data_IF_470132681965
#
_entry.id   IF_470132681965
#
_cell.length_a   1.000
_cell.length_b   1.000
_cell.length_c   1.000
_cell.angle_alpha   90.00
_cell.angle_beta   90.00
_cell.angle_gamma   90.00
#
_symmetry.space_group_name_H-M   'P 1'
#
loop_
_entity.id
_entity.type
_entity.pdbx_description
1 polymer ?
#
# COMPACT_ATOMS: atom_id res chain seq x y z
N UNK A 1 -29.19 -14.00 -12.92
CA UNK A 1 -28.48 -13.34 -12.97
C UNK A 1 -27.28 -13.91 -12.43
N UNK A 2 -26.01 -14.74 -12.78
CA UNK A 2 -25.01 -15.03 -12.45
C UNK A 2 -23.61 -14.06 -12.73
N UNK A 3 -23.72 -13.24 -11.56
CA UNK A 3 -22.78 -12.28 -12.09
C UNK A 3 -22.05 -12.39 -10.67
N UNK A 4 -22.16 -12.52 -9.50
CA UNK A 4 -21.73 -12.36 -8.13
C UNK A 4 -20.23 -13.13 -7.49
N UNK A 5 -19.81 -14.18 -7.93
CA UNK A 5 -19.29 -15.12 -7.02
C UNK A 5 -17.58 -14.74 -7.48
N UNK A 6 -17.41 -14.07 -8.54
CA UNK A 6 -16.10 -13.76 -9.06
C UNK A 6 -15.49 -12.33 -8.76
N UNK A 7 -16.75 -11.36 -8.77
CA UNK A 7 -16.19 -10.06 -7.78
C UNK A 7 -16.04 -10.19 -6.22
N UNK A 8 -16.95 -10.71 -5.61
CA UNK A 8 -16.68 -10.54 -3.98
C UNK A 8 -15.58 -10.69 -3.77
N UNK A 9 -14.44 -11.50 -4.09
CA UNK A 9 -13.61 -11.63 -3.61
C UNK A 9 -12.15 -10.68 -4.05
N UNK A 10 -12.43 -10.00 -4.97
CA UNK A 10 -11.97 -8.53 -5.70
C UNK A 10 -12.48 -7.49 -4.84
N UNK A 11 -13.94 -7.55 -4.47
CA UNK A 11 -14.54 -6.16 -3.53
C UNK A 11 -13.58 -6.38 -1.71
N UNK A 12 -13.51 -7.65 -1.82
CA UNK A 12 -12.78 -8.08 -0.25
C UNK A 12 -11.50 -7.69 -0.17
N UNK A 13 -10.38 -7.59 -1.51
CA UNK A 13 -9.29 -7.17 -1.83
C UNK A 13 -9.23 -5.45 -2.16
N UNK A 14 -10.19 -4.83 -2.44
CA UNK A 14 -10.35 -3.76 -2.13
C UNK A 14 -10.53 -2.75 -0.98
N UNK A 15 -11.15 -3.49 -0.09
CA UNK A 15 -11.40 -3.05 1.07
C UNK A 15 -10.34 -3.14 1.91
N UNK A 16 -9.38 -3.40 2.76
CA UNK A 16 -8.06 -3.46 2.94
C UNK A 16 -7.37 -2.59 2.27
N UNK A 17 -7.38 -2.58 1.20
CA UNK A 17 -6.13 -1.36 0.24
C UNK A 17 -6.92 0.15 0.23
N UNK A 18 -7.81 0.21 0.09
CA UNK A 18 -8.87 1.60 0.37
C UNK A 18 -8.58 1.97 1.76
N UNK A 19 -8.78 1.18 2.71
CA UNK A 19 -8.25 1.23 3.94
C UNK A 19 -6.80 1.98 4.43
N UNK A 20 -5.85 1.09 3.84
CA UNK A 20 -4.57 1.32 3.55
C UNK A 20 -4.65 2.80 3.18
N UNK A 21 -4.86 3.25 1.83
CA UNK A 21 -4.68 4.74 1.34
C UNK A 21 -5.44 5.71 2.15
N UNK A 22 -6.55 4.99 3.12
CA UNK A 22 -7.22 6.37 4.06
C UNK A 22 -6.19 6.73 4.83
N UNK A 23 -5.39 5.63 5.52
CA UNK A 23 -4.75 5.92 6.65
C UNK A 23 -3.07 6.64 6.01
N UNK A 24 -2.99 5.75 5.46
CA UNK A 24 -1.79 6.55 4.91
C UNK A 24 -1.81 8.61 4.56
N UNK A 25 -3.18 8.60 3.96
CA UNK A 25 -3.31 9.97 3.67
C UNK A 25 -3.58 10.62 4.98
N UNK A 26 -4.46 9.99 5.81
CA UNK A 26 -4.06 10.58 7.39
C UNK A 26 -2.95 10.78 8.13
N UNK A 27 -1.88 10.17 7.24
CA UNK A 27 -0.82 9.84 8.49
C UNK A 27 -0.16 11.15 7.69
N UNK A 28 -0.18 11.31 6.01
CA UNK A 28 0.71 12.63 5.95
C UNK A 28 -0.30 14.02 6.34
N UNK A 29 -1.35 13.79 6.73
CA UNK A 29 -2.01 14.80 7.07
C UNK A 29 -1.48 15.15 8.51
N UNK A 30 -1.39 14.12 9.69
CA UNK A 30 -0.69 14.72 10.45
C UNK A 30 0.47 15.10 10.89
N UNK A 31 1.32 15.01 9.70
CA UNK A 31 2.79 15.03 9.60
C UNK A 31 3.05 16.17 8.92
N UNK A 32 1.92 16.66 8.12
CA UNK A 32 1.74 18.27 7.90
C UNK A 32 1.37 19.08 8.89
N UNK A 33 0.33 18.88 9.88
CA UNK A 33 -0.67 19.24 10.70
C UNK A 33 0.66 19.48 11.78
N UNK A 34 2.14 18.68 12.35
CA UNK A 34 3.09 18.40 13.12
C UNK A 34 4.07 19.14 12.48
N UNK A 35 4.00 19.88 11.17
CA UNK A 35 5.02 21.04 10.70
C UNK A 35 6.56 20.31 10.43
N UNK A 36 6.27 18.44 10.15
CA UNK A 36 7.13 17.96 9.35
C UNK A 36 7.72 18.40 8.26
N UNK A 37 8.95 18.53 7.92
CA UNK A 37 9.59 18.68 6.91
C UNK A 37 9.11 17.72 6.12
N UNK A 38 9.46 18.11 4.67
CA UNK A 38 9.01 17.08 3.27
C UNK A 38 10.17 16.03 3.39
N UNK A 39 11.30 16.02 3.69
CA UNK A 39 12.39 15.27 3.49
C UNK A 39 12.03 14.02 4.64
N UNK A 40 11.54 14.45 5.49
CA UNK A 40 10.62 13.03 6.93
C UNK A 40 9.36 12.52 6.01
N UNK A 41 8.41 13.66 5.80
CA UNK A 41 6.97 13.00 5.91
C UNK A 41 7.25 12.19 4.49
N UNK A 42 7.19 12.56 2.99
CA UNK A 42 7.15 11.89 1.69
C UNK A 42 8.00 10.59 2.16
N UNK A 43 9.19 10.01 2.89
CA UNK A 43 9.44 8.81 3.19
C UNK A 43 8.74 8.02 4.30
N UNK A 44 8.39 8.58 5.71
CA UNK A 44 7.41 8.48 6.72
C UNK A 44 5.99 7.90 6.01
N UNK A 45 5.48 7.95 4.65
CA UNK A 45 4.62 8.06 4.57
C UNK A 45 4.45 6.99 3.35
N UNK A 46 5.30 6.99 2.14
CA UNK A 46 5.50 5.76 1.40
C UNK A 46 6.25 4.54 2.39
N UNK A 47 7.20 4.40 3.49
CA UNK A 47 7.37 3.57 4.27
C UNK A 47 6.01 3.04 4.79
N UNK A 48 5.08 3.53 5.69
CA UNK A 48 4.08 3.60 6.16
C UNK A 48 2.75 2.56 4.86
N UNK A 49 3.04 2.96 3.61
CA UNK A 49 1.98 2.40 2.42
C UNK A 49 2.41 1.11 2.18
N UNK A 50 4.10 1.18 1.85
CA UNK A 50 4.78 -0.42 1.49
C UNK A 50 4.65 -1.06 2.81
N UNK A 51 5.10 -0.62 3.91
CA UNK A 51 4.76 -2.19 5.09
C UNK A 51 3.10 -2.23 5.58
N UNK A 52 1.99 -1.84 5.23
CA UNK A 52 0.73 -2.06 5.43
C UNK A 52 0.10 -2.79 4.34
N UNK A 53 0.49 -1.72 2.98
CA UNK A 53 0.25 -2.45 1.92
C UNK A 53 0.91 -4.46 1.78
N UNK A 54 2.10 -4.66 2.16
CA UNK A 54 2.82 -5.78 2.55
C UNK A 54 2.34 -6.77 3.40
N UNK A 55 1.47 -6.39 4.43
CA UNK A 55 1.01 -6.73 5.54
C UNK A 55 -0.28 -7.00 5.02
N UNK A 56 -1.24 -6.66 4.36
CA UNK A 56 -2.40 -6.53 3.52
C UNK A 56 -2.05 -8.12 2.29
N UNK A 57 -0.93 -8.02 1.69
CA UNK A 57 -0.47 -8.71 0.70
C UNK A 57 -0.17 -10.25 1.72
N UNK A 58 0.87 -10.21 2.86
CA UNK A 58 0.38 -11.59 3.59
C UNK A 58 -0.45 -12.29 3.95
N UNK A 59 -2.16 -11.83 4.15
CA UNK A 59 -3.07 -12.21 4.20
C UNK A 59 -3.32 -12.50 3.69
N UNK A 60 -4.33 -11.62 2.37
CA UNK A 60 -4.16 -11.80 1.00
C UNK A 60 -3.97 -12.93 0.47
N UNK A 61 -2.80 -13.46 0.73
CA UNK A 61 -1.65 -13.92 -0.21
C UNK A 61 -2.29 -15.49 -0.84
N UNK A 62 -2.90 -16.11 -0.44
CA UNK A 62 -3.97 -17.56 -0.33
C UNK A 62 -4.72 -16.82 -1.08
N UNK A 63 -5.68 -15.86 -1.08
CA UNK A 63 -6.61 -15.42 -2.06
C UNK A 63 -6.22 -15.17 -3.83
N UNK A 64 -5.56 -14.39 -3.72
CA UNK A 64 -4.51 -13.94 -4.62
C UNK A 64 -4.34 -14.72 -5.33
N UNK A 65 -3.50 -15.84 -4.57
CA UNK A 65 -2.67 -17.08 -5.08
C UNK A 65 -3.64 -18.11 -6.13
N UNK A 66 -4.93 -17.88 -5.60
CA UNK A 66 -6.38 -19.01 -6.22
C UNK A 66 -6.86 -18.46 -7.35
N UNK A 67 -6.85 -16.71 -7.67
CA UNK A 67 -7.20 -15.66 -8.13
C UNK A 67 -6.40 -15.39 -9.54
N UNK A 68 -4.91 -16.11 -9.41
CA UNK A 68 -3.78 -15.63 -10.33
C UNK A 68 -3.46 -14.53 -10.17
N UNK A 69 -3.44 -13.40 -9.24
CA UNK A 69 -3.29 -12.25 -9.52
C UNK A 69 -2.19 -11.85 -8.68
N UNK A 70 -1.16 -12.99 -7.92
CA UNK A 70 -0.30 -13.08 -7.00
C UNK A 70 0.88 -12.14 -7.68
N UNK A 71 1.15 -12.18 -9.32
CA UNK A 71 2.49 -11.10 -9.73
C UNK A 71 1.60 -9.68 -10.28
N UNK A 72 0.63 -9.56 -10.21
CA UNK A 72 0.37 -8.39 -10.37
C UNK A 72 0.82 -7.12 -9.12
N UNK A 73 0.01 -8.43 -8.49
CA UNK A 73 0.58 -7.83 -6.81
C UNK A 73 1.87 -7.60 -6.50
N UNK A 74 2.62 -8.57 -6.20
CA UNK A 74 4.33 -8.29 -6.28
C UNK A 74 4.84 -7.38 -7.09
N UNK A 75 4.66 -7.45 -8.43
CA UNK A 75 5.04 -5.91 -9.45
C UNK A 75 4.57 -4.87 -8.67
N UNK A 76 3.54 -4.56 -8.30
CA UNK A 76 3.41 -3.40 -7.39
C UNK A 76 3.76 -2.80 -6.00
N UNK A 77 4.14 -4.04 -5.52
CA UNK A 77 4.69 -4.16 -4.06
C UNK A 77 6.38 -3.54 -4.48
N UNK A 78 6.83 -4.38 -5.26
CA UNK A 78 8.08 -4.53 -5.82
C UNK A 78 8.67 -2.75 -6.32
N UNK A 79 7.43 -2.49 -7.14
CA UNK A 79 7.62 -1.04 -7.36
C UNK A 79 7.38 0.05 -6.08
N UNK A 80 6.60 -0.15 -5.46
CA UNK A 80 6.30 0.45 -4.24
C UNK A 80 7.31 0.57 -3.08
N UNK A 81 8.02 -0.36 -2.65
CA UNK A 81 9.32 -0.75 -2.60
C UNK A 81 10.09 0.24 -2.74
N UNK A 82 10.47 0.01 -4.33
CA UNK A 82 11.91 0.79 -4.78
C UNK A 82 11.92 2.07 -4.51
N UNK A 83 10.10 2.78 -4.64
CA UNK A 83 9.57 4.41 -4.57
C UNK A 83 9.89 4.55 -2.90
N UNK A 84 9.82 3.57 -2.06
CA UNK A 84 10.38 3.68 -0.50
C UNK A 84 12.07 3.76 -0.56
N UNK A 85 12.58 2.83 -0.95
CA UNK A 85 13.84 3.13 -0.84
C UNK A 85 14.65 4.35 -1.59
N UNK A 86 13.70 4.97 -2.68
CA UNK A 86 14.74 5.75 -3.22
C UNK A 86 14.25 7.20 -2.81
N UNK A 87 13.05 7.04 -1.83
CA UNK A 87 12.47 8.05 -0.78
C UNK A 87 13.33 8.42 0.49
N UNK A 88 14.44 7.41 0.30
CA UNK A 88 15.32 7.90 1.89
C UNK A 88 16.82 8.37 1.16
N UNK A 89 17.08 9.08 -0.21
CA UNK A 89 17.76 9.49 -0.79
C UNK A 89 17.97 10.80 -0.46
N UNK A 90 16.83 11.39 -0.08
CA UNK A 90 16.54 12.94 0.32
C UNK A 90 17.27 13.09 1.71
N UNK A 91 17.19 11.97 2.76
CA UNK A 91 17.54 11.55 3.82
C UNK A 91 19.40 11.76 4.40
N UNK A 92 19.80 11.03 2.94
CA UNK A 92 21.11 10.86 3.54
C UNK A 92 22.32 12.28 2.40
N UNK A 93 21.38 13.36 2.35
CA UNK A 93 22.17 14.59 1.93
C UNK A 93 21.81 15.75 2.42
#
# INVERSE_FOLDING_TARGET
MRASGRLLPLLLLFYPFSLVTVTAGLLAFLLLLAGVGREVLIPSVLWFYFASSLAVYLVTRRALRVFGLQRLFLSLLLVLGLLSLLSLLPLLG
#
